data_IF_688070388606
#
_entry.id   IF_688070388606
#
_cell.length_a   1.000
_cell.length_b   1.000
_cell.length_c   1.000
_cell.angle_alpha   90.00
_cell.angle_beta   90.00
_cell.angle_gamma   90.00
#
_symmetry.space_group_name_H-M   'P 1'
#
loop_
_entity.id
_entity.type
_entity.pdbx_description
1 polymer ?
#
# COMPACT_ATOMS: atom_id res chain seq x y z
N UNK A 1 3.44 -6.87 1.17
CA UNK A 1 2.26 -6.48 2.01
C UNK A 1 2.42 -5.93 3.14
N UNK A 2 3.57 -5.81 3.97
CA UNK A 2 3.91 -4.78 5.19
C UNK A 2 4.07 -3.62 5.04
N UNK A 3 4.11 -3.38 3.65
CA UNK A 3 3.48 -1.93 3.17
C UNK A 3 2.40 -1.43 3.03
N UNK A 4 1.37 -2.24 2.63
CA UNK A 4 0.11 -1.96 2.36
C UNK A 4 -0.83 -2.10 3.99
N UNK A 5 0.17 -3.09 5.00
CA UNK A 5 -0.55 -3.01 6.44
C UNK A 5 -0.18 -1.94 7.17
N UNK A 6 1.15 -1.13 7.13
CA UNK A 6 1.22 -0.60 7.50
C UNK A 6 1.23 0.82 7.05
N UNK A 7 1.20 1.45 5.79
CA UNK A 7 0.87 2.79 5.37
C UNK A 7 -0.69 2.03 4.38
N UNK A 8 -1.62 1.57 4.41
CA UNK A 8 -2.47 1.57 3.53
C UNK A 8 -2.93 2.87 3.26
N UNK A 9 -3.39 3.01 1.59
CA UNK A 9 -3.89 4.41 0.96
C UNK A 9 -5.24 5.08 2.02
N UNK A 10 -5.81 4.34 2.68
CA UNK A 10 -6.65 4.59 3.00
C UNK A 10 -6.95 5.66 4.18
N UNK A 11 -5.42 5.54 4.95
CA UNK A 11 -5.01 6.39 6.14
C UNK A 11 -4.52 8.26 5.53
N UNK A 12 -3.76 7.75 4.22
CA UNK A 12 -3.69 9.55 3.74
C UNK A 12 -5.12 9.79 3.21
N UNK A 13 -6.18 9.22 3.56
CA UNK A 13 -7.05 10.12 2.90
C UNK A 13 -8.19 10.85 3.65
N UNK A 14 -8.88 11.79 3.13
CA UNK A 14 -9.90 12.26 4.46
C UNK A 14 -11.68 11.71 3.82
N UNK A 15 -11.73 11.19 4.75
CA UNK A 15 -13.33 10.45 4.59
C UNK A 15 -14.32 10.79 4.78
N UNK A 16 -15.62 10.89 4.36
CA UNK A 16 -16.78 10.99 4.63
C UNK A 16 -17.46 9.78 5.02
N UNK A 17 -17.36 8.99 6.23
CA UNK A 17 -17.65 7.63 6.87
C UNK A 17 -19.24 7.49 6.63
N UNK A 18 -20.14 8.36 6.85
CA UNK A 18 -21.75 8.24 6.48
C UNK A 18 -21.97 7.74 5.18
N UNK A 19 -20.96 8.47 4.46
CA UNK A 19 -21.14 7.68 2.75
C UNK A 19 -19.81 6.82 2.27
N UNK A 20 -19.28 6.56 3.21
CA UNK A 20 -18.60 5.79 2.87
C UNK A 20 -17.60 6.27 1.71
N UNK A 21 -17.09 7.15 1.58
CA UNK A 21 -16.40 8.07 0.46
C UNK A 21 -15.00 8.72 0.71
N UNK A 22 -14.39 9.06 -0.45
CA UNK A 22 -13.02 9.46 -0.10
C UNK A 22 -13.11 10.95 -0.44
N UNK A 23 -12.43 11.92 0.39
CA UNK A 23 -13.10 13.43 -0.37
C UNK A 23 -11.84 14.39 -0.80
N UNK A 24 -10.58 13.26 -1.24
CA UNK A 24 -9.70 13.71 -1.97
C UNK A 24 -8.58 12.49 -2.88
N UNK A 25 -8.46 13.06 -3.71
CA UNK A 25 -7.64 11.80 -4.56
C UNK A 25 -6.38 11.22 -4.08
N UNK A 26 -6.25 10.36 -4.18
CA UNK A 26 -4.49 9.54 -3.81
C UNK A 26 -3.38 9.96 -5.07
N UNK A 27 -2.62 10.22 -4.21
CA UNK A 27 -1.33 10.35 -5.53
C UNK A 27 -0.42 10.44 -4.97
N UNK A 28 0.65 9.50 -5.84
CA UNK A 28 2.00 8.51 -5.33
C UNK A 28 2.89 9.16 -6.14
N UNK A 29 4.39 8.85 -5.77
CA UNK A 29 5.58 8.90 -6.42
C UNK A 29 6.15 7.80 -6.13
N UNK A 30 6.39 7.21 -7.25
CA UNK A 30 7.82 5.80 -7.12
C UNK A 30 9.26 5.94 -7.65
N UNK A 31 9.89 6.16 -7.11
CA UNK A 31 11.34 6.23 -7.33
C UNK A 31 12.06 5.27 -7.67
N UNK A 32 12.12 4.50 -8.54
CA UNK A 32 12.64 2.82 -8.81
C UNK A 32 12.20 2.40 -9.04
N UNK A 33 11.85 1.73 -10.61
CA UNK A 33 10.59 0.49 -11.09
C UNK A 33 11.36 -0.54 -11.05
N UNK A 34 12.16 -0.92 -10.08
CA UNK A 34 12.23 -2.69 -10.44
C UNK A 34 11.32 -3.32 -10.00
N UNK A 35 11.58 -4.54 -9.53
CA UNK A 35 10.75 -5.72 -8.60
C UNK A 35 10.10 -4.61 -7.64
N UNK A 36 10.60 -4.68 -6.63
CA UNK A 36 9.92 -3.69 -5.04
C UNK A 36 9.23 -2.49 -5.79
N UNK A 37 9.65 -1.79 -6.68
CA UNK A 37 8.56 -0.46 -7.03
C UNK A 37 7.39 -1.19 -8.00
N UNK A 38 7.84 -1.98 -8.64
CA UNK A 38 6.41 -2.58 -9.62
C UNK A 38 5.52 -3.42 -8.91
N UNK A 39 5.73 -3.89 -7.73
CA UNK A 39 5.38 -4.70 -6.89
C UNK A 39 4.30 -3.69 -5.54
N UNK A 40 5.11 -3.09 -5.34
CA UNK A 40 4.54 -1.85 -4.38
C UNK A 40 3.41 -1.01 -5.17
N UNK A 41 3.15 -0.51 -7.08
CA UNK A 41 2.62 -0.11 -7.69
C UNK A 41 1.31 -0.48 -7.58
N UNK A 42 1.53 -2.15 -7.85
CA UNK A 42 0.09 -3.04 -7.67
C UNK A 42 -0.43 -3.19 -6.52
N UNK A 43 0.00 -3.29 -5.62
CA UNK A 43 -0.37 -3.45 -4.35
C UNK A 43 -1.21 -2.39 -3.84
N UNK A 44 -0.46 -1.18 -4.37
CA UNK A 44 -1.31 0.25 -3.94
C UNK A 44 -2.28 0.81 -4.41
N UNK A 45 -2.63 0.38 -6.06
CA UNK A 45 -3.35 0.60 -7.02
C UNK A 45 -4.54 -0.79 -6.67
N UNK A 46 -4.69 -1.97 -5.91
CA UNK A 46 -5.41 -2.95 -5.20
C UNK A 46 -6.15 -2.53 -4.30
N UNK A 47 -5.25 -1.62 -3.06
CA UNK A 47 -5.72 -0.70 -2.25
C UNK A 47 -6.07 0.83 -1.88
N UNK A 48 -5.94 1.46 -3.06
CA UNK A 48 -6.19 2.50 -3.23
C UNK A 48 -7.46 3.18 -4.37
N UNK A 49 -8.11 2.39 -4.15
CA UNK A 49 -9.05 2.64 -5.46
C UNK A 49 -10.56 3.02 -4.17
N UNK A 50 -10.91 4.07 -4.21
CA UNK A 50 -12.10 4.50 -3.58
C UNK A 50 -13.30 5.26 -4.07
N UNK A 51 -14.44 4.88 -4.05
CA UNK A 51 -14.99 6.04 -4.71
C UNK A 51 -15.18 7.43 -3.98
N UNK A 52 -15.30 8.26 -4.67
CA UNK A 52 -15.28 10.16 -4.99
C UNK A 52 -13.56 10.36 -4.48
N UNK A 53 -12.48 9.25 -5.06
CA UNK A 53 -10.93 9.20 -5.32
C UNK A 53 -10.33 9.27 -6.33
N UNK A 54 -9.90 9.53 -7.08
CA UNK A 54 -8.66 9.05 -8.35
C UNK A 54 -7.51 8.61 -7.69
N UNK A 55 -7.13 7.33 -8.44
CA UNK A 55 -5.77 7.13 -7.93
C UNK A 55 -5.07 7.33 -8.54
N UNK A 56 -3.92 8.35 -8.89
CA UNK A 56 -2.37 8.38 -10.02
C UNK A 56 -0.84 8.41 -8.97
N UNK A 57 -0.64 7.85 -9.94
CA UNK A 57 0.84 7.23 -9.77
C UNK A 57 1.98 8.02 -10.98
N UNK A 58 2.98 8.72 -10.39
CA UNK A 58 3.97 9.11 -11.30
C UNK A 58 5.23 8.16 -10.75
N UNK A 59 5.82 7.66 -11.65
CA UNK A 59 6.70 6.60 -11.42
C UNK A 59 7.99 6.88 -12.48
N UNK A 60 9.15 7.30 -11.90
CA UNK A 60 10.45 7.47 -12.03
C UNK A 60 11.64 6.26 -12.33
N UNK A 61 12.00 6.37 -12.94
CA UNK A 61 13.33 5.06 -13.28
C UNK A 61 14.10 5.58 -14.20
N UNK A 62 15.53 5.66 -14.02
CA UNK A 62 16.86 5.82 -15.20
C UNK A 62 16.76 5.04 -16.47
N UNK A 63 15.71 3.58 -16.56
CA UNK A 63 15.18 2.75 -17.38
C UNK A 63 13.97 2.58 -17.73
N UNK A 64 13.31 3.88 -17.65
CA UNK A 64 11.72 3.72 -17.31
C UNK A 64 11.52 3.13 -19.00
N UNK A 65 12.27 3.27 -20.46
CA UNK A 65 11.39 2.99 -21.33
C UNK A 65 11.54 1.84 -21.41
N UNK A 66 12.36 1.03 -20.93
CA UNK A 66 12.50 -0.53 -21.61
C UNK A 66 11.01 -1.26 -20.18
N UNK A 67 11.12 -0.56 -18.85
CA UNK A 67 10.81 -1.01 -18.15
C UNK A 67 9.12 -0.91 -17.96
N UNK A 68 8.61 0.07 -18.60
CA UNK A 68 7.25 0.47 -18.60
C UNK A 68 6.78 -0.30 -19.66
N UNK A 69 7.02 -0.56 -21.24
CA UNK A 69 6.86 -0.79 -21.81
C UNK A 69 6.51 -2.47 -21.36
N UNK A 70 7.64 -3.16 -20.94
CA UNK A 70 7.50 -4.51 -20.42
C UNK A 70 6.52 -5.00 -19.05
N UNK A 71 6.06 -3.36 -18.25
CA UNK A 71 5.07 -3.69 -17.33
C UNK A 71 3.73 -3.75 -18.00
N UNK A 72 3.31 -2.95 -18.92
CA UNK A 72 2.21 -2.57 -19.39
C UNK A 72 1.90 -3.85 -20.27
N UNK A 73 2.77 -4.67 -20.95
CA UNK A 73 2.70 -6.00 -21.45
C UNK A 73 1.71 -7.02 -20.53
N UNK A 74 2.27 -7.29 -19.64
CA UNK A 74 1.76 -8.25 -18.74
C UNK A 74 0.99 -7.59 -17.57
N UNK A 75 0.60 -6.18 -18.11
CA UNK A 75 -0.61 -6.00 -16.81
C UNK A 75 -1.33 -4.97 -17.60
N UNK A 76 -1.99 -5.54 -18.62
CA UNK A 76 -2.48 -4.11 -19.87
C UNK A 76 -4.16 -3.68 -18.90
N UNK A 77 -4.68 -4.64 -18.28
CA UNK A 77 -5.73 -3.45 -17.46
C UNK A 77 -5.07 -2.01 -16.10
N UNK A 78 -4.02 -1.80 -16.59
CA UNK A 78 -3.52 -1.08 -15.65
C UNK A 78 -3.29 0.37 -16.35
N UNK A 79 -3.68 -0.04 -17.74
CA UNK A 79 -3.70 1.17 -18.72
C UNK A 79 -5.33 2.30 -18.46
N UNK A 80 -5.95 1.48 -17.53
CA UNK A 80 -7.33 2.27 -17.02
C UNK A 80 -6.96 3.00 -15.89
N UNK A 81 -6.07 3.50 -14.92
CA UNK A 81 -5.58 4.13 -13.99
C UNK A 81 -4.48 5.39 -14.61
N UNK A 82 -4.81 6.49 -13.98
CA UNK A 82 -3.52 8.01 -14.16
C UNK A 82 -2.48 7.58 -13.76
N UNK A 83 -1.27 6.40 -14.59
CA UNK A 83 0.07 6.26 -14.68
C UNK A 83 0.66 6.97 -15.14
N UNK A 84 1.75 7.67 -14.76
CA UNK A 84 2.50 8.86 -15.48
C UNK A 84 4.27 8.19 -15.50
N UNK A 85 5.06 7.94 -16.42
CA UNK A 85 6.53 7.46 -16.72
C UNK A 85 7.20 8.28 -16.93
N UNK A 86 8.27 8.73 -16.27
CA UNK A 86 9.28 9.43 -16.61
C UNK A 86 10.39 8.77 -16.56
N UNK A 87 11.39 9.03 -17.93
CA UNK A 87 12.88 8.53 -17.30
C UNK A 87 13.83 9.72 -16.70
N UNK A 88 14.31 9.38 -15.74
CA UNK A 88 15.06 10.36 -15.07
C UNK A 88 16.19 9.74 -14.14
N UNK A 89 16.87 10.04 -13.85
CA UNK A 89 18.39 9.68 -12.95
C UNK A 89 17.58 10.74 -11.36
N UNK A 90 17.81 10.23 -10.65
CA UNK A 90 17.70 10.13 -9.30
C UNK A 90 19.17 11.88 -8.94
N UNK A 91 18.60 12.52 -8.41
CA UNK A 91 19.46 13.38 -8.15
C UNK A 91 19.74 14.36 -9.50
N UNK A 92 19.22 14.54 -10.48
CA UNK A 92 19.35 15.19 -11.50
C UNK A 92 18.57 16.51 -11.59
N UNK A 93 18.58 17.57 -12.50
CA UNK A 93 17.97 18.41 -11.91
C UNK A 93 16.91 18.25 -12.76
N UNK A 94 16.55 17.37 -13.73
CA UNK A 94 15.29 17.24 -14.32
C UNK A 94 14.57 16.48 -13.10
N UNK A 95 14.97 15.47 -12.52
CA UNK A 95 14.31 14.92 -11.15
C UNK A 95 13.82 15.79 -10.25
N UNK A 96 14.09 16.72 -10.08
CA UNK A 96 13.97 17.60 -9.12
C UNK A 96 12.71 18.44 -9.40
N UNK A 97 12.92 18.76 -10.73
CA UNK A 97 11.53 19.88 -11.50
C UNK A 97 10.23 19.01 -11.51
N UNK A 98 10.71 17.51 -11.58
CA UNK A 98 9.78 16.53 -11.36
C UNK A 98 8.84 16.44 -10.66
N UNK A 99 9.28 16.63 -9.70
CA UNK A 99 9.31 16.19 -8.03
C UNK A 99 8.58 17.49 -7.84
N UNK A 100 8.72 19.13 -8.01
CA UNK A 100 8.23 20.09 -7.61
C UNK A 100 6.98 20.33 -8.63
N UNK A 101 6.95 20.10 -9.33
CA UNK A 101 5.33 19.94 -10.11
C UNK A 101 4.43 19.24 -9.86
N UNK A 102 4.76 17.64 -8.81
CA UNK A 102 4.16 16.92 -8.57
C UNK A 102 3.57 16.95 -7.07
N UNK A 103 4.41 17.99 -6.18
CA UNK A 103 4.19 18.10 -4.78
C UNK A 103 2.70 18.60 -3.96
N UNK A 104 2.15 19.18 -5.11
CA UNK A 104 0.72 19.24 -4.52
C UNK A 104 -0.12 18.37 -5.04
N UNK A 105 -0.76 17.58 -3.34
CA UNK A 105 -1.79 16.46 -3.24
C UNK A 105 -0.73 15.71 -3.63
N UNK A 106 0.33 15.41 -3.37
CA UNK A 106 0.86 14.28 -3.10
C UNK A 106 0.46 13.51 -1.93
N UNK A 107 0.37 12.30 -1.98
CA UNK A 107 0.43 11.80 -0.34
C UNK A 107 1.17 10.40 0.21
N UNK A 108 2.11 10.15 -0.96
CA UNK A 108 3.41 8.80 -0.68
C UNK A 108 4.27 8.87 -1.57
N UNK A 109 5.67 8.87 -1.21
CA UNK A 109 6.52 9.00 -2.05
C UNK A 109 7.58 7.43 -1.83
N UNK A 110 7.62 6.68 -2.67
CA UNK A 110 7.97 5.27 -2.32
C UNK A 110 9.26 5.45 -3.23
N UNK A 111 10.74 5.31 -2.51
CA UNK A 111 11.91 5.00 -2.70
C UNK A 111 12.47 3.57 -2.99
N UNK A 112 12.32 2.87 -3.98
CA UNK A 112 13.06 1.09 -4.43
C UNK A 112 14.18 1.39 -5.34
N UNK A 113 15.51 1.81 -5.00
CA UNK A 113 16.37 2.04 -6.12
C UNK A 113 16.95 0.41 -5.82
N UNK A 114 16.67 -0.35 -5.23
CA UNK A 114 17.25 -1.51 -4.92
C UNK A 114 18.24 -1.85 -4.12
N UNK A 115 18.83 -0.80 -3.16
CA UNK A 115 20.28 -0.79 -2.35
C UNK A 115 19.85 0.26 -1.12
N UNK A 116 19.78 -0.85 -0.33
CA UNK A 116 19.40 0.36 0.99
C UNK A 116 20.48 1.70 1.28
N UNK A 117 21.53 1.68 1.33
CA UNK A 117 22.95 3.11 1.35
C UNK A 117 21.55 4.05 0.03
N UNK A 118 21.69 3.58 -0.73
CA UNK A 118 21.01 4.61 -2.11
C UNK A 118 19.70 5.06 -1.85
N UNK A 119 19.29 4.14 -1.22
CA UNK A 119 17.23 4.54 -0.78
C UNK A 119 17.29 5.43 0.22
N UNK A 120 18.04 5.15 1.03
CA UNK A 120 17.93 6.59 2.52
C UNK A 120 18.99 7.54 2.61
N UNK A 121 19.89 7.48 1.45
CA UNK A 121 19.97 9.06 1.07
C UNK A 121 19.36 9.75 0.26
N UNK A 122 18.64 8.84 -0.83
CA UNK A 122 17.49 9.64 -1.25
C UNK A 122 16.17 10.21 -0.59
N UNK A 123 16.02 9.00 0.51
CA UNK A 123 15.36 9.46 1.13
C UNK A 123 15.08 10.82 1.91
N UNK A 124 16.63 10.77 2.65
CA UNK A 124 16.91 12.29 3.20
C UNK A 124 16.80 13.39 2.70
N UNK A 125 17.56 13.12 1.28
CA UNK A 125 17.40 14.56 0.48
C UNK A 125 16.22 15.06 0.22
N UNK A 126 15.35 13.79 -0.04
CA UNK A 126 13.70 14.01 -0.47
C UNK A 126 12.62 14.94 0.61
N UNK A 127 13.30 14.49 2.19
CA UNK A 127 12.99 15.18 3.21
C UNK A 127 13.29 17.00 3.58
N UNK A 128 14.46 16.56 2.90
CA UNK A 128 15.55 18.73 2.99
C UNK A 128 14.49 19.05 1.96
N UNK A 129 13.80 18.27 0.58
CA UNK A 129 13.52 18.86 -0.59
C UNK A 129 12.44 19.32 -0.32
N UNK A 130 11.72 18.31 0.11
CA UNK A 130 10.08 18.77 0.69
C UNK A 130 10.15 19.94 1.59
N UNK A 131 10.56 19.90 2.58
CA UNK A 131 10.57 20.87 3.75
C UNK A 131 10.50 22.26 3.61
N UNK A 132 11.52 22.73 1.89
CA UNK A 132 11.58 23.97 1.74
C UNK A 132 10.58 24.31 0.61
N UNK A 133 10.22 23.40 -0.18
CA UNK A 133 9.37 23.43 -1.58
C UNK A 133 7.80 23.37 -0.82
N UNK A 134 7.39 23.05 0.32
CA UNK A 134 6.05 22.63 0.96
C UNK A 134 5.87 22.71 2.24
N UNK A 135 4.85 23.33 2.89
CA UNK A 135 4.23 23.03 3.81
C UNK A 135 3.35 22.39 4.39
N UNK A 136 3.21 20.87 3.08
CA UNK A 136 2.90 20.24 3.40
C UNK A 136 3.36 18.66 4.26
N UNK A 137 3.23 18.84 5.29
CA UNK A 137 3.98 17.92 6.39
C UNK A 137 3.09 16.36 6.36
N UNK A 138 2.18 15.87 5.70
CA UNK A 138 1.59 14.94 5.65
C UNK A 138 2.06 14.16 4.56
N UNK A 139 2.77 14.51 3.23
CA UNK A 139 3.55 13.79 2.92
C UNK A 139 4.84 12.25 3.15
N UNK A 140 4.65 10.98 3.54
CA UNK A 140 4.89 10.23 3.57
C UNK A 140 6.22 9.34 2.55
N UNK A 141 7.67 9.29 3.24
CA UNK A 141 8.58 8.60 2.54
C UNK A 141 8.57 7.16 2.69
N UNK A 142 8.30 6.52 1.93
CA UNK A 142 8.24 4.85 2.43
C UNK A 142 9.67 4.27 1.52
N UNK A 143 10.36 4.06 2.26
CA UNK A 143 11.61 3.66 2.00
C UNK A 143 11.75 2.14 1.82
N UNK A 144 12.39 1.59 0.61
CA UNK A 144 12.43 0.27 0.93
C UNK A 144 13.59 -0.59 1.64
N UNK A 145 14.01 -1.02 2.52
CA UNK A 145 15.24 -1.23 3.25
C UNK A 145 15.55 -2.64 3.81
N UNK A 146 16.26 -2.99 3.54
CA UNK A 146 16.31 -5.01 3.53
C UNK A 146 17.06 -4.97 5.44
N UNK A 147 17.83 -4.10 5.62
CA UNK A 147 18.60 -4.13 6.81
C UNK A 147 17.88 -2.58 7.92
N UNK A 148 16.89 -3.02 8.33
CA UNK A 148 16.62 -1.70 9.35
C UNK A 148 17.41 -1.32 10.14
N UNK A 149 18.23 -2.54 10.92
CA UNK A 149 19.06 -2.04 12.39
C UNK A 149 20.27 -1.21 11.87
N UNK A 150 20.98 -1.26 10.94
CA UNK A 150 22.07 -0.30 10.21
C UNK A 150 21.53 1.21 10.13
N UNK A 151 19.88 0.83 9.98
CA UNK A 151 19.27 2.97 9.99
C UNK A 151 18.49 2.87 11.37
N UNK A 152 18.45 2.07 12.08
CA UNK A 152 17.74 2.60 13.38
C UNK A 152 17.70 4.07 13.39
N UNK A 153 18.33 4.59 13.17
CA UNK A 153 19.45 6.11 14.02
C UNK A 153 17.80 7.13 12.81
N UNK A 154 18.13 6.45 11.49
CA UNK A 154 16.26 7.46 10.99
C UNK A 154 15.66 7.40 11.75
N UNK A 155 14.73 5.65 12.41
CA UNK A 155 14.06 6.25 13.07
C UNK A 155 13.85 6.66 14.66
N UNK A 156 14.99 6.84 14.97
CA UNK A 156 15.39 7.21 16.58
C UNK A 156 15.04 8.77 16.09
N UNK A 157 15.86 9.47 15.11
CA UNK A 157 15.89 10.84 14.56
C UNK A 157 14.13 11.37 14.39
N UNK A 158 13.33 10.81 15.14
CA UNK A 158 11.68 11.08 14.64
C UNK A 158 11.46 12.35 14.13
N UNK A 159 11.91 13.26 15.20
CA UNK A 159 11.77 15.02 14.82
C UNK A 159 12.40 15.36 13.67
N UNK A 160 13.13 15.19 13.33
CA UNK A 160 13.97 15.47 11.76
C UNK A 160 13.40 15.11 11.07
N UNK A 161 13.20 13.54 10.68
CA UNK A 161 12.82 12.55 9.80
C UNK A 161 11.22 11.92 10.23
N UNK A 162 10.40 12.83 10.78
CA UNK A 162 9.09 12.12 10.78
C UNK A 162 8.39 11.71 9.73
N UNK A 163 8.59 11.84 8.43
CA UNK A 163 7.90 11.72 6.99
C UNK A 163 8.67 10.17 6.57
N UNK A 164 9.73 9.84 7.12
CA UNK A 164 10.31 8.80 6.57
C UNK A 164 10.21 7.69 7.39
N UNK A 165 9.51 6.68 6.39
CA UNK A 165 8.99 5.07 6.85
C UNK A 165 9.70 4.15 6.31
N UNK A 166 10.63 3.49 7.20
CA UNK A 166 11.37 2.28 6.81
C UNK A 166 10.43 0.99 6.75
N UNK A 167 10.73 0.13 5.57
CA UNK A 167 9.90 -0.84 5.27
C UNK A 167 10.59 -2.26 4.49
N UNK A 168 10.36 -3.29 4.29
CA UNK A 168 11.11 -3.79 3.82
C UNK A 168 12.15 -5.17 4.36
N UNK A 169 11.78 -5.06 5.77
CA UNK A 169 12.78 -5.60 6.32
C UNK A 169 12.73 -7.09 6.53
N UNK A 170 13.77 -7.75 6.42
CA UNK A 170 14.10 -8.97 6.32
C UNK A 170 13.48 -9.85 8.00
N UNK A 171 14.06 -8.75 8.62
CA UNK A 171 13.11 -9.49 10.18
C UNK A 171 11.76 -9.81 10.59
N UNK A 172 11.01 -8.96 9.42
CA UNK A 172 10.04 -8.31 9.50
C UNK A 172 9.12 -9.52 8.30
N UNK A 173 10.16 -9.71 7.01
CA UNK A 173 9.10 -10.79 6.30
C UNK A 173 9.79 -12.34 6.55
N UNK A 174 10.88 -12.40 7.30
CA UNK A 174 11.29 -13.79 7.79
C UNK A 174 11.07 -14.20 9.38
N UNK A 175 10.14 -13.98 9.64
CA UNK A 175 9.46 -14.51 11.07
C UNK A 175 9.31 -15.79 11.15
N UNK A 176 9.03 -16.52 12.08
CA UNK A 176 8.46 -17.80 12.47
C UNK A 176 7.05 -17.65 12.08
N UNK A 177 6.62 -16.95 12.17
CA UNK A 177 4.51 -16.39 12.56
C UNK A 177 4.44 -16.57 10.88
N UNK A 178 5.26 -15.66 10.00
CA UNK A 178 5.22 -15.80 8.40
C UNK A 178 4.95 -16.86 7.88
N UNK A 179 6.60 -17.47 7.98
CA UNK A 179 6.97 -18.71 7.56
C UNK A 179 6.32 -19.94 8.01
N UNK A 180 6.08 -20.40 9.14
CA UNK A 180 5.82 -21.60 9.65
C UNK A 180 4.18 -21.70 10.23
N UNK A 181 3.76 -20.57 10.98
CA UNK A 181 2.29 -20.23 10.98
C UNK A 181 1.21 -20.14 9.89
N UNK A 182 1.86 -19.33 8.76
CA UNK A 182 0.94 -19.20 7.43
C UNK A 182 0.12 -17.78 8.11
N UNK A 183 0.72 -16.87 9.09
CA UNK A 183 0.09 -15.96 9.82
C UNK A 183 -0.90 -15.23 8.58
N UNK A 184 -0.68 -14.82 7.59
CA UNK A 184 -1.07 -14.16 6.53
C UNK A 184 -1.83 -14.72 5.97
N UNK A 185 -2.25 -15.55 5.86
CA UNK A 185 -3.25 -16.71 5.03
C UNK A 185 -4.34 -16.83 6.03
N UNK A 186 -4.31 -16.37 7.57
CA UNK A 186 -4.96 -16.95 8.32
C UNK A 186 -6.41 -16.13 8.29
N UNK A 187 -6.52 -14.71 7.93
CA UNK A 187 -7.46 -14.34 7.60
C UNK A 187 -8.57 -14.80 6.29
N UNK A 188 -8.28 -14.56 5.37
CA UNK A 188 -8.15 -15.39 3.87
C UNK A 188 -9.21 -16.86 4.14
N UNK A 189 -8.02 -17.48 4.99
CA UNK A 189 -8.78 -19.23 5.78
C UNK A 189 -9.95 -18.86 6.25
N UNK A 190 -10.20 -18.04 7.10
CA UNK A 190 -11.58 -17.67 7.64
C UNK A 190 -12.49 -17.04 6.70
N UNK A 191 -12.12 -16.08 6.10
CA UNK A 191 -12.84 -16.00 4.83
C UNK A 191 -13.79 -17.35 3.82
N UNK A 192 -12.94 -17.66 3.57
CA UNK A 192 -13.77 -18.80 2.57
C UNK A 192 -14.12 -19.95 3.41
N UNK A 193 -13.69 -20.18 4.79
CA UNK A 193 -14.54 -21.23 5.44
C UNK A 193 -15.80 -20.52 5.74
N UNK A 194 -16.04 -19.41 5.79
CA UNK A 194 -17.47 -18.87 6.13
C UNK A 194 -18.16 -19.29 5.03
N UNK A 195 -17.59 -18.78 4.15
CA UNK A 195 -18.36 -18.81 2.43
C UNK A 195 -18.60 -20.60 2.07
N UNK A 196 -17.46 -21.28 2.16
CA UNK A 196 -17.47 -22.20 1.89
C UNK A 196 -18.86 -23.17 2.99
N UNK A 197 -18.81 -22.98 4.13
CA UNK A 197 -19.94 -23.21 5.02
C UNK A 197 -21.47 -23.43 4.91
N UNK A 198 -21.53 -21.80 3.06
CA UNK A 198 -22.86 -21.34 2.98
C UNK A 198 -23.30 -22.47 1.59
N UNK A 199 -22.17 -23.17 1.07
CA UNK A 199 -22.55 -24.22 0.13
C UNK A 199 -23.14 -25.55 0.68
N UNK A 200 -23.89 -26.05 -0.36
CA UNK A 200 -24.16 -27.90 -0.26
C UNK A 200 -22.90 -28.35 0.22
N UNK A 201 -22.88 -29.67 0.90
CA UNK A 201 -21.63 -30.32 1.47
C UNK A 201 -21.38 -30.87 0.38
N UNK A 202 -21.26 -31.43 -1.06
CA UNK A 202 -20.84 -31.58 -2.16
C UNK A 202 -20.04 -30.78 -3.00
N UNK A 203 -20.45 -29.38 -2.91
CA UNK A 203 -19.70 -28.10 -3.17
C UNK A 203 -18.56 -27.69 -2.62
N UNK A 204 -18.39 -28.04 -1.28
CA UNK A 204 -17.71 -27.67 -0.25
C UNK A 204 -16.07 -27.93 -1.43
N UNK A 205 -15.40 -27.21 -0.89
CA UNK A 205 -13.84 -26.80 -1.10
C UNK A 205 -12.65 -27.25 0.02
N UNK A 206 -11.84 -27.90 0.45
CA UNK A 206 -10.79 -27.35 1.54
C UNK A 206 -10.00 -26.62 1.15
N UNK A 207 -9.19 -25.75 1.61
CA UNK A 207 -8.64 -25.22 1.30
C UNK A 207 -7.43 -25.07 0.64
N UNK A 208 -6.69 -26.18 1.21
CA UNK A 208 -5.74 -26.86 0.55
C UNK A 208 -5.88 -27.30 -1.07
N UNK A 209 -7.18 -27.59 -1.40
CA UNK A 209 -7.59 -27.94 -2.46
C UNK A 209 -7.85 -26.64 -3.92
N UNK A 210 -8.19 -25.44 -3.48
CA UNK A 210 -8.30 -24.26 -3.77
C UNK A 210 -6.65 -23.86 -5.25
N UNK A 211 -7.53 -23.71 -5.77
CA UNK A 211 -6.41 -23.11 -7.11
C UNK A 211 -6.27 -21.93 -6.43
N UNK A 212 -4.48 -21.34 -7.23
CA UNK A 212 -3.71 -20.55 -6.79
C UNK A 212 -4.19 -19.09 -6.58
N UNK A 213 -5.14 -19.52 -7.85
CA UNK A 213 -6.18 -17.90 -8.15
C UNK A 213 -7.16 -17.77 -7.10
N UNK A 214 -8.09 -19.01 -6.79
CA UNK A 214 -8.81 -18.61 -5.61
C UNK A 214 -8.28 -18.46 -4.16
N UNK A 215 -7.09 -19.11 -3.94
CA UNK A 215 -6.29 -18.34 -2.75
C UNK A 215 -5.88 -16.85 -2.83
N UNK A 216 -5.61 -16.61 -3.83
CA UNK A 216 -5.50 -15.08 -4.27
C UNK A 216 -6.44 -13.87 -3.53
N UNK A 217 -7.81 -14.61 -4.31
CA UNK A 217 -8.57 -13.51 -4.44
C UNK A 217 -9.28 -13.92 -3.25
N UNK A 218 -8.85 -14.99 -1.87
CA UNK A 218 -9.33 -14.71 -0.27
C UNK A 218 -8.10 -13.98 -0.16
N UNK A 219 -6.91 -14.00 -0.41
CA UNK A 219 -6.17 -13.26 0.13
C UNK A 219 -6.23 -11.71 0.00
N UNK A 220 -6.92 -11.60 -1.52
CA UNK A 220 -6.99 -10.00 -1.37
C UNK A 220 -8.38 -9.26 -0.65
N UNK A 221 -8.90 -10.06 -0.78
CA UNK A 221 -10.39 -10.09 0.12
C UNK A 221 -9.90 -9.63 1.52
N UNK A 222 -8.86 -10.62 2.06
CA UNK A 222 -8.79 -10.30 3.47
C UNK A 222 -7.64 -8.84 3.30
N UNK A 223 -7.03 -8.66 2.96
CA UNK A 223 -6.03 -7.27 3.09
C UNK A 223 -7.07 -6.26 2.43
N UNK A 224 -8.10 -6.47 2.30
CA UNK A 224 -9.25 -5.36 2.05
C UNK A 224 -10.12 -4.75 3.24
N UNK A 225 -10.31 -5.94 4.28
CA UNK A 225 -11.11 -5.63 5.60
C UNK A 225 -10.83 -4.19 6.19
N UNK A 226 -9.33 -3.72 6.40
CA UNK A 226 -9.10 -2.61 6.93
C UNK A 226 -9.37 -1.71 6.22
N UNK A 227 -9.08 -1.31 5.46
CA UNK A 227 -9.79 0.00 3.90
C UNK A 227 -11.37 -0.24 4.37
N UNK A 228 -12.47 -0.94 4.31
CA UNK A 228 -13.55 -1.34 4.47
C UNK A 228 -13.89 -0.49 5.75
N UNK A 229 -13.44 -1.22 6.45
CA UNK A 229 -13.79 -0.92 8.36
C UNK A 229 -13.34 0.75 8.48
N UNK A 230 -12.14 1.07 8.06
CA UNK A 230 -11.93 2.72 8.09
C UNK A 230 -13.01 3.28 7.26
N UNK A 231 -13.55 2.98 5.95
CA UNK A 231 -14.46 3.45 4.97
C UNK A 231 -15.53 3.27 5.89
N UNK A 232 -16.54 2.53 6.74
CA UNK A 232 -17.34 2.38 7.54
C UNK A 232 -17.34 3.10 8.76
N UNK A 233 -16.21 4.04 8.80
CA UNK A 233 -15.98 4.90 10.04
C UNK A 233 -15.66 3.58 11.36
N UNK A 234 -15.24 2.87 11.10
CA UNK A 234 -15.10 1.45 11.90
C UNK A 234 -13.59 1.42 12.81
N UNK A 235 -13.21 1.01 13.70
CA UNK A 235 -11.77 0.92 13.92
C UNK A 235 -11.68 -0.95 14.09
N UNK A 236 -10.00 -1.02 14.16
CA UNK A 236 -10.15 -2.73 14.78
C UNK A 236 -10.84 -3.61 15.73
N UNK A 237 -10.51 -2.39 16.90
CA UNK A 237 -10.85 -2.50 18.33
C UNK A 237 -12.29 -2.69 18.47
N UNK A 238 -13.36 -1.91 17.20
CA UNK A 238 -14.98 -1.74 17.09
C UNK A 238 -15.37 -3.36 17.22
N UNK A 239 -14.65 -3.78 15.28
CA UNK A 239 -15.38 -4.87 15.28
C UNK A 239 -15.05 -6.56 16.48
N UNK A 240 -13.56 -5.93 16.81
CA UNK A 240 -13.06 -7.38 17.83
C UNK A 240 -14.10 -7.27 18.96
N UNK A 241 -14.89 -6.54 19.20
CA UNK A 241 -16.11 -6.31 20.39
C UNK A 241 -17.22 -6.96 20.39
N UNK A 242 -17.88 -6.84 18.12
CA UNK A 242 -19.05 -7.74 18.48
C UNK A 242 -18.47 -9.20 17.65
N UNK A 243 -19.35 -10.22 18.36
CA UNK A 243 -18.95 -11.65 18.54
C UNK A 243 -20.13 -12.59 17.61
N UNK A 244 -21.47 -11.69 17.39
CA UNK A 244 -22.21 -12.18 16.70
C UNK A 244 -22.64 -11.36 15.37
N UNK A 245 -22.99 -12.03 14.56
CA UNK A 245 -23.99 -11.47 13.27
C UNK A 245 -24.84 -10.39 13.62
N UNK A 246 -25.85 -10.42 14.46
CA UNK A 246 -27.14 -9.77 14.95
C UNK A 246 -26.25 -8.17 15.96
N UNK A 247 -25.37 -8.46 16.61
CA UNK A 247 -24.71 -7.51 16.97
C UNK A 247 -23.98 -6.28 15.64
N UNK A 248 -23.50 -6.93 14.71
CA UNK A 248 -22.79 -6.37 13.55
C UNK A 248 -23.49 -5.99 12.91
N UNK A 249 -24.62 -6.50 12.54
CA UNK A 249 -26.24 -5.87 11.50
C UNK A 249 -26.28 -4.52 12.12
N UNK A 250 -27.11 -4.41 13.81
CA UNK A 250 -27.03 -4.14 14.71
C UNK A 250 -26.35 -2.80 15.05
N UNK A 251 -25.19 -2.43 15.12
CA UNK A 251 -24.00 -1.77 15.35
C UNK A 251 -23.45 -0.88 13.63
N UNK A 252 -23.71 -1.45 11.99
CA UNK A 252 -23.86 -0.75 11.03
C UNK A 252 -24.92 -0.15 10.40
N UNK A 253 -26.47 -0.99 11.30
CA UNK A 253 -27.64 -0.35 10.95
C UNK A 253 -27.94 -0.92 9.57
N UNK A 254 -29.38 -0.88 9.47
CA UNK A 254 -30.14 -1.87 8.26
C UNK A 254 -29.74 -1.37 7.01
N UNK A 255 -29.06 -0.01 6.61
CA UNK A 255 -28.53 1.15 5.49
C UNK A 255 -27.56 1.18 5.10
N UNK A 256 -26.57 0.29 5.59
CA UNK A 256 -25.22 0.57 5.12
C UNK A 256 -24.50 -0.98 4.54
#
# INVERSE_FOLDING_TARGET
QELITNYPPVNALKLETSKAVALSDFSMLIIGFGNMGSEALKAMIEQGQFVGSTFRATIIDKEMKCKAGLFEHYYPGLKNYQLEYHEAEVNSSEFFNLLKDKLAGLKYILVALGEDELNIKTAVELSHFISRETDNDQIKILTDVYNTRDYSYIQQAKECFKEICLYGSNDNIYTEDIIINESREMTARKIHAYYNAQKAVEKQVPWQALSPIKKMTNISAASHIYTKLQLAGLTPQDFAQWSTEEEYVKALGNER
#
